data_IF_567618474694
#
_entry.id   IF_567618474694
#
_cell.length_a   1.000
_cell.length_b   1.000
_cell.length_c   1.000
_cell.angle_alpha   90.00
_cell.angle_beta   90.00
_cell.angle_gamma   90.00
#
_symmetry.space_group_name_H-M   'P 1'
#
loop_
_entity.id
_entity.type
_entity.pdbx_description
1 polymer ?
#
# COMPACT_ATOMS: atom_id res chain seq x y z
N UNK A 1 13.50 -4.60 10.11
CA UNK A 1 13.20 -4.31 8.78
C UNK A 1 14.00 -6.08 7.99
N UNK A 2 13.44 -7.18 7.54
CA UNK A 2 14.33 -8.16 7.27
C UNK A 2 15.23 -7.25 6.04
N UNK A 3 15.90 -8.04 5.08
CA UNK A 3 16.75 -8.03 4.27
C UNK A 3 15.84 -7.76 2.97
N UNK A 4 15.63 -9.09 3.05
CA UNK A 4 14.24 -9.31 2.09
C UNK A 4 13.40 -8.12 1.33
N UNK A 5 12.20 -8.04 3.17
CA UNK A 5 11.69 -7.04 2.66
C UNK A 5 12.33 -5.45 2.08
N UNK A 6 13.38 -5.16 2.36
CA UNK A 6 14.19 -4.16 2.22
C UNK A 6 14.51 -3.81 0.72
N UNK A 7 14.89 -5.14 0.02
CA UNK A 7 15.08 -5.24 -1.47
C UNK A 7 13.83 -5.06 -1.86
N UNK A 8 12.57 -6.14 -1.87
CA UNK A 8 11.38 -5.61 -2.22
C UNK A 8 10.95 -4.06 -2.57
N UNK A 9 11.12 -3.28 -1.07
CA UNK A 9 10.44 -2.08 -1.42
C UNK A 9 11.83 -1.07 -2.26
N UNK A 10 13.10 -1.29 -1.76
CA UNK A 10 13.78 -0.66 -2.68
C UNK A 10 13.42 -1.06 -4.41
N UNK A 11 12.79 -1.95 -4.66
CA UNK A 11 12.52 -2.19 -6.12
C UNK A 11 11.14 -1.66 -6.48
N UNK A 12 10.45 -1.47 -5.22
CA UNK A 12 8.88 -1.00 -5.90
C UNK A 12 9.16 0.50 -5.69
N UNK A 13 9.85 1.08 -5.00
CA UNK A 13 9.87 2.34 -5.22
C UNK A 13 10.92 3.20 -6.27
N UNK A 14 11.67 2.04 -6.89
CA UNK A 14 12.59 2.33 -8.00
C UNK A 14 11.20 2.13 -9.38
N UNK A 15 10.12 1.41 -9.29
CA UNK A 15 8.93 1.20 -9.93
C UNK A 15 8.27 2.27 -10.05
N UNK A 16 8.38 3.06 -8.57
CA UNK A 16 6.70 4.12 -8.48
C UNK A 16 7.39 5.51 -8.07
N UNK A 17 8.29 6.00 -9.25
CA UNK A 17 8.94 7.16 -8.88
C UNK A 17 8.07 8.59 -8.98
N UNK A 18 6.62 8.03 -9.71
CA UNK A 18 6.18 9.43 -9.98
C UNK A 18 4.94 9.92 -8.68
N UNK A 19 5.60 11.11 -7.98
CA UNK A 19 4.25 11.29 -6.90
C UNK A 19 2.86 11.09 -7.09
N UNK A 20 2.74 11.56 -8.61
CA UNK A 20 1.15 11.41 -8.93
C UNK A 20 0.65 9.75 -8.88
N UNK A 21 1.44 8.95 -9.59
CA UNK A 21 0.96 7.67 -9.34
C UNK A 21 0.72 7.36 -7.93
N UNK A 22 1.79 7.45 -7.34
CA UNK A 22 1.74 7.30 -5.55
C UNK A 22 0.31 7.56 -4.96
N UNK A 23 0.08 8.75 -5.61
CA UNK A 23 -1.47 9.12 -5.13
C UNK A 23 -2.40 8.47 -4.99
N UNK A 24 -2.68 7.68 -6.98
CA UNK A 24 -3.75 7.20 -7.28
C UNK A 24 -3.72 5.87 -7.00
N UNK A 25 -2.76 5.42 -6.69
CA UNK A 25 -2.62 4.29 -5.56
C UNK A 25 -2.56 4.16 -4.53
N UNK A 26 -2.89 4.88 -3.31
CA UNK A 26 -3.43 5.40 -2.55
C UNK A 26 -5.30 5.29 -2.65
N UNK A 27 -5.54 5.85 -3.08
CA UNK A 27 -6.81 6.24 -3.67
C UNK A 27 -7.16 5.27 -4.26
N UNK A 28 -6.58 4.21 -5.12
CA UNK A 28 -7.02 2.99 -5.33
C UNK A 28 -7.06 1.85 -4.57
N UNK A 29 -6.12 1.95 -3.50
CA UNK A 29 -5.99 0.65 -2.32
C UNK A 29 -7.12 1.25 -1.17
N UNK A 30 -7.76 2.60 -1.10
CA UNK A 30 -8.41 2.65 -0.34
C UNK A 30 -9.94 2.51 -0.36
N UNK A 31 -10.28 2.50 -2.08
CA UNK A 31 -11.24 2.49 -2.90
C UNK A 31 -11.55 0.78 -2.90
N UNK A 32 -10.50 0.03 -3.50
CA UNK A 32 -10.95 -1.77 -3.71
C UNK A 32 -10.62 -2.15 -2.04
N UNK A 33 -10.03 -1.33 -1.09
CA UNK A 33 -9.75 -2.74 0.38
C UNK A 33 -11.27 -2.32 0.73
N UNK A 34 -11.75 -0.95 0.64
CA UNK A 34 -13.37 -0.20 1.27
C UNK A 34 -14.61 -1.62 0.15
N UNK A 35 -14.43 -1.56 -1.22
CA UNK A 35 -15.11 -2.12 -2.46
C UNK A 35 -15.45 -3.50 -1.67
N UNK A 36 -13.72 -4.19 -1.93
CA UNK A 36 -14.38 -5.57 -1.32
C UNK A 36 -14.50 -6.19 0.24
N UNK A 37 -14.35 -5.34 0.85
CA UNK A 37 -14.98 -5.93 2.39
C UNK A 37 -16.80 -5.23 2.49
N UNK A 38 -17.29 -4.33 1.62
CA UNK A 38 -18.37 -3.61 1.58
C UNK A 38 -19.80 -4.94 1.87
N UNK A 39 -19.59 -5.67 0.52
CA UNK A 39 -20.18 -6.72 0.73
C UNK A 39 -20.29 -7.93 2.18
N UNK A 40 -18.84 -8.40 2.26
CA UNK A 40 -18.52 -8.96 2.97
C UNK A 40 -19.29 -8.31 4.63
N UNK A 41 -19.54 -7.29 4.83
CA UNK A 41 -19.86 -6.66 6.01
C UNK A 41 -21.82 -7.08 6.12
N UNK A 42 -22.11 -7.48 5.31
CA UNK A 42 -23.65 -7.89 5.25
C UNK A 42 -23.69 -9.40 6.03
N UNK A 43 -22.36 -10.35 6.40
CA UNK A 43 -22.19 -10.84 7.12
C UNK A 43 -21.38 -10.95 8.11
N UNK A 44 -22.00 -10.71 9.53
CA UNK A 44 -21.26 -10.57 10.56
C UNK A 44 -21.64 -11.40 11.83
N UNK A 45 -21.20 -11.33 12.81
CA UNK A 45 -21.02 -12.31 14.06
C UNK A 45 -21.03 -11.54 14.96
N UNK A 46 -21.37 -11.91 16.11
CA UNK A 46 -20.93 -10.89 17.38
C UNK A 46 -20.29 -11.88 18.34
N UNK A 47 -19.37 -11.55 18.22
CA UNK A 47 -17.68 -11.52 19.40
C UNK A 47 -17.05 -10.54 20.38
N UNK A 48 -17.01 -11.64 21.35
CA UNK A 48 -16.63 -10.30 22.81
C UNK A 48 -16.79 -8.80 22.72
N UNK A 49 -18.62 -8.71 22.88
CA UNK A 49 -19.46 -7.83 22.70
C UNK A 49 -18.69 -6.99 21.45
N UNK A 50 -17.88 -7.34 20.53
CA UNK A 50 -18.08 -6.67 19.61
C UNK A 50 -19.12 -7.22 18.18
N UNK A 51 -19.45 -6.28 16.61
CA UNK A 51 -19.91 -7.52 15.73
C UNK A 51 -18.87 -7.13 14.86
N UNK A 52 -18.70 -8.61 14.18
CA UNK A 52 -17.53 -8.18 12.99
C UNK A 52 -17.74 -9.21 11.90
N UNK A 53 -17.61 -8.36 11.13
CA UNK A 53 -17.91 -8.66 9.54
C UNK A 53 -17.36 -9.90 9.02
N UNK A 54 -17.28 -11.13 8.42
CA UNK A 54 -16.83 -11.53 7.35
C UNK A 54 -15.48 -11.19 6.67
N UNK A 55 -15.35 -9.90 6.65
CA UNK A 55 -14.41 -9.06 6.10
C UNK A 55 -13.24 -9.03 6.99
N UNK A 56 -13.95 -8.35 7.95
CA UNK A 56 -12.66 -8.18 8.98
C UNK A 56 -12.03 -9.82 9.01
N UNK A 57 -12.68 -10.68 9.47
CA UNK A 57 -12.17 -12.12 9.87
C UNK A 57 -11.04 -12.63 8.92
N UNK A 58 -11.96 -12.26 7.53
CA UNK A 58 -10.85 -12.19 6.24
C UNK A 58 -9.51 -11.68 5.70
N UNK A 59 -9.89 -10.39 6.55
CA UNK A 59 -8.92 -9.60 6.22
C UNK A 59 -7.15 -9.49 7.77
N UNK A 60 -7.87 -10.57 8.54
CA UNK A 60 -7.04 -10.83 9.99
C UNK A 60 -5.33 -11.13 9.08
N UNK A 61 -5.53 -12.40 8.55
CA UNK A 61 -4.61 -13.09 8.00
C UNK A 61 -3.20 -11.99 7.35
N UNK A 62 -3.86 -11.49 7.01
CA UNK A 62 -2.72 -10.38 5.96
C UNK A 62 -2.73 -9.44 6.98
N UNK A 63 -3.36 -9.14 8.17
CA UNK A 63 -2.62 -7.77 8.87
C UNK A 63 -1.77 -8.22 9.74
N UNK A 64 -2.26 -9.55 10.18
CA UNK A 64 -1.20 -10.16 11.30
C UNK A 64 0.10 -10.19 10.22
N UNK A 65 0.16 -10.72 8.88
CA UNK A 65 1.62 -10.97 8.15
C UNK A 65 2.08 -9.45 7.93
N UNK A 66 1.70 -8.46 7.75
CA UNK A 66 2.30 -7.24 8.20
C UNK A 66 2.53 -6.77 9.05
N UNK A 67 1.81 -6.92 10.51
CA UNK A 67 2.63 -6.47 11.59
C UNK A 67 4.14 -7.36 12.22
N UNK A 68 3.68 -8.61 11.48
CA UNK A 68 5.26 -9.84 11.44
C UNK A 68 6.42 -8.82 10.42
N UNK A 69 5.85 -8.45 9.57
CA UNK A 69 6.67 -8.12 8.51
C UNK A 69 7.65 -6.53 8.76
N UNK A 70 6.38 -5.33 9.46
CA UNK A 70 6.97 -4.87 10.19
C UNK A 70 6.23 -3.91 10.81
N UNK A 71 6.28 -4.25 12.43
CA UNK A 71 5.08 -3.99 13.52
C UNK A 71 4.82 -2.50 13.55
N UNK A 72 5.50 -1.59 12.83
CA UNK A 72 5.24 -0.01 12.94
C UNK A 72 4.50 0.52 11.68
N UNK A 73 5.13 0.05 10.49
CA UNK A 73 4.01 -0.19 9.23
C UNK A 73 2.69 -0.66 9.26
N UNK A 74 2.76 -2.02 10.15
CA UNK A 74 1.58 -2.87 10.18
C UNK A 74 0.65 -2.31 10.98
N UNK A 75 1.05 -1.52 12.32
CA UNK A 75 0.05 -0.85 13.05
C UNK A 75 -0.17 0.03 12.34
N UNK A 76 0.56 0.95 11.32
CA UNK A 76 -0.32 2.43 10.57
C UNK A 76 -1.32 1.46 9.69
N UNK A 77 -1.10 -0.02 8.62
CA UNK A 77 -2.13 0.07 8.16
C UNK A 77 -2.78 -0.98 8.98
N UNK A 78 -3.27 -1.13 10.22
CA UNK A 78 -4.26 -2.13 10.98
C UNK A 78 -5.04 -0.78 11.34
N UNK A 79 -4.60 0.44 11.76
CA UNK A 79 -5.57 1.53 12.20
C UNK A 79 -6.25 2.00 10.84
N UNK A 80 -5.91 2.28 9.83
CA UNK A 80 -6.82 2.40 8.80
C UNK A 80 -7.35 1.37 8.63
N UNK A 81 -7.30 0.06 8.12
CA UNK A 81 -7.93 -1.20 8.07
C UNK A 81 -9.18 -1.28 8.38
N UNK A 82 -9.39 -0.97 9.89
CA UNK A 82 -10.09 -0.45 11.48
C UNK A 82 -11.00 0.31 10.92
N UNK A 83 -10.36 1.67 10.95
CA UNK A 83 -11.51 2.22 9.88
C UNK A 83 -12.09 2.30 8.60
N UNK A 84 -11.52 1.85 7.64
CA UNK A 84 -12.19 1.01 6.58
C UNK A 84 -13.47 0.22 6.63
N UNK A 85 -12.96 -1.03 7.35
CA UNK A 85 -13.93 -2.05 8.07
C UNK A 85 -15.20 -1.76 8.81
N UNK A 86 -14.70 -0.44 9.51
CA UNK A 86 -15.77 -0.10 10.42
C UNK A 86 -17.00 1.22 9.61
N UNK A 87 -16.24 1.45 8.71
CA UNK A 87 -17.27 2.49 7.51
C UNK A 87 -17.80 1.64 6.74
N UNK A 88 -17.31 0.29 6.07
CA UNK A 88 -18.16 -0.41 5.56
C UNK A 88 -19.25 -0.90 5.98
N UNK A 89 -19.06 -1.25 7.52
CA UNK A 89 -20.02 -2.02 8.94
C UNK A 89 -21.14 -0.89 8.61
N UNK A 90 -20.94 -0.02 8.60
CA UNK A 90 -21.60 1.73 8.82
C UNK A 90 -22.86 1.74 7.54
N UNK A 91 -22.10 1.55 6.12
CA UNK A 91 -22.94 1.36 4.87
C UNK A 91 -23.77 0.45 4.76
N UNK A 92 -23.47 -1.19 5.07
CA UNK A 92 -23.81 -2.32 5.19
C UNK A 92 -25.01 -2.17 6.12
N UNK A 93 -24.93 -1.25 7.47
CA UNK A 93 -26.31 -0.87 8.54
C UNK A 93 -27.23 -0.30 7.40
N UNK A 94 -27.17 0.51 7.04
CA UNK A 94 -28.53 1.51 5.84
C UNK A 94 -28.51 1.28 4.56
N UNK A 95 -27.31 0.53 4.01
CA UNK A 95 -27.65 0.08 2.64
C UNK A 95 -27.62 -1.23 2.04
N UNK A 96 -28.63 -1.58 1.40
CA UNK A 96 -29.08 -2.78 1.21
C UNK A 96 -29.14 -3.16 -0.46
N UNK A 97 -29.17 -4.70 -0.70
CA UNK A 97 -30.06 -4.65 -1.86
C UNK A 97 -29.16 -3.89 -2.96
N UNK A 98 -30.19 -4.08 -4.38
CA UNK A 98 -29.12 -3.20 -5.46
C UNK A 98 -28.03 -2.03 -5.46
N UNK A 99 -28.60 -0.88 -3.96
CA UNK A 99 -28.05 0.31 -3.86
C UNK A 99 -26.23 -0.30 -3.58
N UNK A 100 -26.22 -1.08 -2.58
CA UNK A 100 -25.27 -1.71 -1.92
C UNK A 100 -24.05 -2.45 -3.34
N UNK A 101 -24.89 -3.00 -4.14
CA UNK A 101 -24.19 -3.42 -5.01
C UNK A 101 -23.37 -2.73 -6.40
N UNK A 102 -24.34 -1.41 -6.46
CA UNK A 102 -23.67 -0.38 -7.12
C UNK A 102 -22.57 0.69 -6.49
N UNK A 103 -22.99 0.36 -5.06
CA UNK A 103 -21.44 1.25 -4.23
C UNK A 103 -20.40 0.15 -4.61
N UNK A 104 -21.08 -0.67 -4.41
CA UNK A 104 -19.63 -1.75 -4.38
C UNK A 104 -18.95 -1.95 -6.18
N UNK A 105 -19.62 -1.60 -6.59
CA UNK A 105 -19.77 -1.56 -8.13
C UNK A 105 -18.50 -0.48 -8.34
N UNK A 106 -19.25 1.21 -8.15
CA UNK A 106 -18.30 2.00 -8.40
C UNK A 106 -17.23 1.99 -7.55
N UNK A 107 -16.87 1.74 -6.16
CA UNK A 107 -16.09 1.69 -5.59
C UNK A 107 -14.54 0.94 -6.40
N UNK A 108 -15.08 -0.22 -6.62
CA UNK A 108 -14.54 -1.40 -7.53
C UNK A 108 -13.85 -0.65 -8.50
N UNK A 109 -14.83 -0.33 -9.34
CA UNK A 109 -14.04 0.50 -10.84
C UNK A 109 -13.52 1.62 -10.42
N UNK A 110 -13.95 2.44 -9.74
CA UNK A 110 -12.95 3.70 -9.44
C UNK A 110 -11.65 3.18 -8.81
N UNK A 111 -11.73 2.16 -7.95
CA UNK A 111 -10.56 2.07 -7.40
C UNK A 111 -9.29 1.38 -8.77
N UNK A 112 -9.86 0.26 -9.89
CA UNK A 112 -9.06 0.31 -10.79
C UNK A 112 -8.83 1.07 -11.58
N UNK A 113 -9.51 1.87 -11.80
CA UNK A 113 -9.30 3.18 -12.81
C UNK A 113 -8.19 4.04 -12.27
N UNK A 114 -8.56 4.21 -10.72
CA UNK A 114 -7.42 5.01 -9.94
C UNK A 114 -5.87 4.16 -10.34
N UNK A 115 -5.67 2.87 -9.97
CA UNK A 115 -4.82 1.88 -10.26
C UNK A 115 -4.19 2.01 -11.36
N UNK A 116 -5.03 2.36 -12.67
CA UNK A 116 -4.63 1.76 -14.24
C UNK A 116 -4.37 3.57 -14.80
N UNK A 117 -5.00 3.96 -14.01
CA UNK A 117 -4.55 6.10 -14.78
C UNK A 117 -3.03 6.25 -14.12
N UNK A 118 -2.76 5.64 -12.46
CA UNK A 118 -1.76 5.92 -12.07
C UNK A 118 -0.27 5.44 -12.69
N UNK A 119 -0.40 4.59 -13.01
CA UNK A 119 0.71 3.07 -14.02
C UNK A 119 1.03 3.80 -15.74
N UNK A 120 -0.41 4.06 -16.30
CA UNK A 120 0.00 3.80 -17.75
C UNK A 120 -0.26 5.72 -17.92
N UNK A 121 -0.59 6.96 -17.54
CA UNK A 121 -0.49 7.98 -17.12
C UNK A 121 0.87 8.30 -17.12
N UNK A 122 1.13 8.19 -15.93
CA UNK A 122 2.41 8.91 -15.41
C UNK A 122 3.93 8.01 -15.14
N UNK A 123 3.63 6.87 -15.74
CA UNK A 123 4.59 6.29 -15.74
C UNK A 123 5.07 5.22 -16.77
N UNK A 124 3.52 5.48 -17.50
CA UNK A 124 3.66 4.72 -19.09
C UNK A 124 4.07 3.45 -18.76
N UNK A 125 3.88 2.95 -17.97
CA UNK A 125 4.39 1.24 -17.27
C UNK A 125 2.71 0.43 -17.21
N UNK A 126 3.12 -0.84 -17.41
CA UNK A 126 2.20 -1.30 -17.51
C UNK A 126 1.38 -1.65 -15.90
N UNK A 127 0.54 -1.83 -15.63
CA UNK A 127 0.05 -2.42 -14.38
C UNK A 127 0.89 -3.79 -13.51
N UNK A 128 1.60 -2.97 -12.14
CA UNK A 128 2.62 -3.70 -11.60
C UNK A 128 2.58 -4.44 -11.16
N UNK A 129 0.92 -5.26 -10.77
CA UNK A 129 0.20 -6.36 -10.34
C UNK A 129 -0.07 -7.61 -11.54
N UNK A 130 0.55 -7.12 -12.80
CA UNK A 130 0.38 -7.89 -13.32
C UNK A 130 1.88 -8.24 -14.10
N UNK A 131 2.66 -7.62 -13.47
CA UNK A 131 4.33 -8.26 -13.44
C UNK A 131 4.98 -8.66 -12.53
N UNK A 132 4.30 -8.40 -11.29
CA UNK A 132 4.82 -8.81 -10.35
C UNK A 132 3.42 -9.05 -8.88
N UNK A 133 2.70 -10.23 -8.94
CA UNK A 133 2.06 -10.28 -8.07
C UNK A 133 1.68 -9.89 -6.77
N UNK A 134 3.94 -10.19 -6.28
CA UNK A 134 4.16 -9.86 -4.89
C UNK A 134 3.65 -8.25 -4.73
N UNK A 135 3.48 -7.65 -5.83
CA UNK A 135 3.77 -6.03 -5.54
C UNK A 135 2.05 -5.76 -4.58
N UNK A 136 1.20 -6.51 -4.83
CA UNK A 136 -0.12 -6.00 -4.23
C UNK A 136 0.05 -6.51 -2.94
N UNK A 137 0.68 -7.09 -2.21
CA UNK A 137 1.08 -7.65 -0.59
C UNK A 137 2.25 -6.24 -0.12
N UNK A 138 3.25 -5.76 -1.30
CA UNK A 138 4.01 -4.57 -1.26
C UNK A 138 3.16 -2.74 -1.08
N UNK A 139 1.93 -2.66 -1.38
CA UNK A 139 1.52 -1.51 -2.04
C UNK A 139 0.86 -0.98 -0.92
N UNK A 140 0.39 -1.43 0.09
CA UNK A 140 -0.38 -1.17 1.43
C UNK A 140 0.99 -0.86 2.55
N UNK A 141 1.95 -1.54 2.92
CA UNK A 141 2.96 -1.37 3.09
C UNK A 141 4.48 -0.27 2.48
N UNK A 142 4.28 0.13 1.10
CA UNK A 142 4.69 1.15 0.99
C UNK A 142 3.96 2.89 1.14
N UNK A 143 2.85 2.53 0.56
CA UNK A 143 2.11 4.13 0.96
C UNK A 143 2.06 4.24 2.26
N UNK A 144 1.79 3.04 3.21
CA UNK A 144 2.44 3.73 4.78
C UNK A 144 3.52 4.26 5.26
N UNK A 145 4.54 3.48 4.28
CA UNK A 145 6.06 3.67 4.28
C UNK A 145 6.40 5.23 4.01
N UNK A 146 5.70 5.89 3.18
CA UNK A 146 5.50 7.03 2.72
C UNK A 146 4.95 8.01 3.24
N UNK A 147 3.45 7.54 3.85
CA UNK A 147 3.05 8.29 4.48
C UNK A 147 3.75 8.91 6.00
N UNK A 148 4.45 7.87 6.40
CA UNK A 148 5.44 7.77 7.92
C UNK A 148 6.28 8.70 7.31
N UNK A 149 7.32 9.07 6.03
CA UNK A 149 8.09 10.12 5.36
C UNK A 149 7.60 11.39 5.73
N UNK A 150 6.28 11.52 4.66
CA UNK A 150 6.06 12.95 5.24
C UNK A 150 5.47 13.35 6.58
N UNK A 151 4.95 12.21 7.53
CA UNK A 151 5.07 13.03 8.83
C UNK A 151 6.47 13.35 9.95
N UNK A 152 7.76 12.75 9.12
CA UNK A 152 9.01 12.61 9.55
C UNK A 152 9.29 10.94 10.94
N UNK A 153 8.19 10.50 10.89
CA UNK A 153 7.82 9.53 11.60
C UNK A 153 9.04 8.53 12.25
N UNK A 154 9.63 8.36 10.21
CA UNK A 154 10.85 7.05 10.28
C UNK A 154 12.19 7.52 9.64
N UNK A 155 12.99 8.30 9.82
CA UNK A 155 14.18 8.52 8.89
C UNK A 155 14.59 7.39 8.38
N UNK A 156 14.85 6.31 9.02
CA UNK A 156 15.70 5.24 8.50
C UNK A 156 14.56 4.55 7.31
N UNK A 157 13.16 4.39 7.41
CA UNK A 157 12.57 4.27 6.32
C UNK A 157 12.90 5.35 5.06
N UNK A 158 12.87 6.71 5.69
CA UNK A 158 13.12 7.82 4.35
C UNK A 158 14.45 7.50 3.50
N UNK A 159 15.31 7.02 4.36
CA UNK A 159 16.86 7.11 3.95
C UNK A 159 16.65 5.78 2.85
N UNK A 160 15.76 4.70 3.15
CA UNK A 160 15.13 3.79 2.30
C UNK A 160 14.54 3.67 0.79
N UNK A 161 13.33 4.56 0.89
CA UNK A 161 12.31 5.13 -0.09
C UNK A 161 13.10 5.97 -1.09
N UNK A 162 14.09 7.29 -0.79
CA UNK A 162 14.40 8.54 -1.24
C UNK A 162 16.06 8.08 -0.91
N UNK A 163 16.76 7.56 -1.32
CA UNK A 163 18.24 7.32 -0.98
C UNK A 163 18.92 8.57 -1.76
N UNK A 164 19.27 9.33 -1.09
CA UNK A 164 20.32 10.26 -1.82
C UNK A 164 21.35 10.17 -2.66
N UNK A 165 20.79 9.80 -4.16
CA UNK A 165 21.33 9.16 -4.97
C UNK A 165 22.36 9.97 -5.53
N UNK A 166 22.55 11.22 -4.96
CA UNK A 166 23.43 12.14 -5.37
C UNK A 166 24.38 11.99 -4.93
N UNK A 167 24.65 12.08 -3.68
CA UNK A 167 25.36 11.66 -2.67
C UNK A 167 26.46 10.26 -3.22
N UNK A 168 26.12 8.69 -3.31
CA UNK A 168 26.34 7.91 -3.08
C UNK A 168 26.82 7.73 -4.82
N UNK A 169 26.53 7.96 -5.82
CA UNK A 169 27.14 8.05 -6.74
C UNK A 169 28.26 8.74 -7.03
N UNK A 170 28.94 10.05 -6.28
CA UNK A 170 29.78 10.99 -6.14
C UNK A 170 30.81 9.79 -4.97
N UNK A 171 30.64 9.12 -4.55
CA UNK A 171 31.59 8.28 -3.40
C UNK A 171 31.84 7.29 -4.55
N UNK A 172 31.23 6.64 -5.19
CA UNK A 172 31.58 5.61 -6.04
C UNK A 172 32.78 6.23 -7.15
N UNK A 173 32.33 6.98 -7.45
CA UNK A 173 33.23 7.78 -8.65
C UNK A 173 34.58 8.09 -7.87
N UNK A 174 34.50 8.75 -6.84
CA UNK A 174 36.12 8.94 -6.79
C UNK A 174 36.82 8.30 -6.28
N UNK A 175 36.01 6.76 -5.58
CA UNK A 175 36.74 5.81 -5.81
C UNK A 175 37.22 4.82 -6.58
N UNK A 176 36.72 4.96 -7.85
CA UNK A 176 37.04 4.48 -9.23
C UNK A 176 37.95 5.42 -9.78
N UNK A 177 38.02 6.66 -9.52
CA UNK A 177 39.09 7.93 -10.71
C UNK A 177 40.65 7.87 -9.40
N UNK A 178 40.09 7.50 -7.96
CA UNK A 178 41.76 7.28 -7.85
C UNK A 178 42.29 5.97 -7.48
N UNK A 179 41.70 4.99 -8.72
CA UNK A 179 42.41 3.56 -8.98
C UNK A 179 43.12 3.89 -10.63
N UNK A 180 42.77 4.73 -11.14
CA UNK A 180 43.16 4.78 -12.37
C UNK A 180 44.18 5.70 -12.56
N UNK A 181 45.16 6.82 -11.24
CA UNK A 181 46.16 7.83 -11.43
C UNK A 181 47.24 7.40 -10.80
N UNK A 182 47.64 5.92 -11.06
CA UNK A 182 49.33 5.87 -10.84
C UNK A 182 49.75 5.41 -12.41
N UNK A 183 51.20 6.27 -12.97
CA UNK A 183 51.67 5.90 -13.84
C UNK A 183 52.08 4.50 -14.07
#
# INVERSE_FOLDING_TARGET
MNALFRRQMIDYVEYHRDPRNGLMHVCGIILLFTGAVLPLSLWHFDALGFRISLGAILALPVLFYWLLLDAALGAGILAFAVLLLATAMMIADHVHGAALWALFAGLVILGFVSQTVGHKVFERNNPSLLDHPAHLFLGPMFVMAKLYMVFGLRPSVADLIAPNWSQDQGASNRLQGDQHSHP
#
